data_IF_946301376178
#
_entry.id   IF_946301376178
#
_cell.length_a   1.000
_cell.length_b   1.000
_cell.length_c   1.000
_cell.angle_alpha   90.00
_cell.angle_beta   90.00
_cell.angle_gamma   90.00
#
_symmetry.space_group_name_H-M   'P 1'
#
loop_
_entity.id
_entity.type
_entity.pdbx_description
1 polymer ?
#
# COMPACT_ATOMS: atom_id res chain seq x y z
N UNK A 1 -0.59 -20.94 30.26
CA UNK A 1 0.22 -20.14 29.19
C UNK A 1 -0.65 -18.95 28.52
N UNK A 2 -0.66 -17.80 29.26
CA UNK A 2 -1.16 -16.18 28.91
C UNK A 2 -0.45 -15.96 27.69
N UNK A 3 -0.76 -15.79 26.71
CA UNK A 3 -0.44 -14.88 25.15
C UNK A 3 -0.53 -13.73 25.76
N UNK A 4 0.80 -13.09 26.46
CA UNK A 4 1.65 -11.79 26.32
C UNK A 4 0.91 -11.32 24.81
N UNK A 5 -0.36 -10.52 24.89
CA UNK A 5 -0.34 -9.31 23.38
C UNK A 5 0.33 -8.28 23.59
N UNK A 6 1.56 -8.65 22.74
CA UNK A 6 2.60 -7.31 22.79
C UNK A 6 2.08 -6.33 22.59
N UNK A 7 1.79 -5.33 23.40
CA UNK A 7 1.33 -3.81 23.36
C UNK A 7 1.78 -3.16 21.79
N UNK A 8 0.85 -2.82 20.93
CA UNK A 8 1.90 -1.66 19.67
C UNK A 8 2.97 -0.79 20.45
N UNK A 9 3.87 -0.77 20.26
CA UNK A 9 4.95 0.14 20.34
C UNK A 9 4.16 1.28 19.88
N UNK A 10 4.45 2.48 20.40
CA UNK A 10 3.61 3.72 20.08
C UNK A 10 4.82 4.62 19.87
N UNK A 11 4.37 4.83 18.31
CA UNK A 11 5.73 5.71 17.48
C UNK A 11 6.03 7.40 18.33
N UNK A 12 6.92 7.73 18.56
CA UNK A 12 7.35 9.12 18.94
C UNK A 12 7.29 10.12 17.92
N UNK A 13 7.56 9.55 16.27
CA UNK A 13 7.91 10.38 15.75
C UNK A 13 7.34 9.54 14.28
N UNK A 14 6.75 10.65 13.15
CA UNK A 14 5.84 9.80 12.17
C UNK A 14 6.99 9.13 11.41
N UNK A 15 8.28 8.61 11.96
CA UNK A 15 8.87 8.00 10.95
C UNK A 15 9.22 6.30 11.74
N UNK A 16 8.86 6.70 12.87
CA UNK A 16 8.25 5.35 13.54
C UNK A 16 7.27 4.88 13.02
N UNK A 17 6.16 4.99 12.57
CA UNK A 17 5.16 4.41 12.04
C UNK A 17 5.50 3.59 10.29
N UNK A 18 4.95 2.41 10.38
CA UNK A 18 5.27 1.54 9.51
C UNK A 18 4.85 2.12 8.18
N UNK A 19 5.20 2.02 7.20
CA UNK A 19 4.27 2.36 5.79
C UNK A 19 5.27 3.41 4.94
N UNK A 20 4.83 3.40 3.54
CA UNK A 20 5.36 4.10 2.58
C UNK A 20 4.74 5.55 2.13
N UNK A 21 5.42 6.11 2.70
CA UNK A 21 4.83 7.40 2.64
C UNK A 21 6.58 8.41 2.31
N UNK A 22 6.87 8.71 1.00
CA UNK A 22 8.07 9.04 0.90
C UNK A 22 7.90 10.49 0.59
N UNK A 23 9.34 11.21 1.16
CA UNK A 23 9.42 12.64 1.48
C UNK A 23 8.60 13.44 0.59
N UNK A 24 9.04 13.40 -0.77
CA UNK A 24 7.86 13.96 -1.98
C UNK A 24 6.82 14.19 -1.76
N UNK A 25 6.15 12.52 -1.25
CA UNK A 25 4.72 12.74 -1.36
C UNK A 25 4.16 13.50 0.01
N UNK A 26 4.98 13.27 1.15
CA UNK A 26 5.02 14.18 2.10
C UNK A 26 4.51 15.83 1.91
N UNK A 27 5.81 16.35 0.88
CA UNK A 27 6.00 17.75 0.63
C UNK A 27 4.49 17.62 -0.14
N UNK A 28 4.21 17.14 -1.49
CA UNK A 28 3.27 17.31 -2.12
C UNK A 28 1.76 17.31 -1.40
N UNK A 29 1.44 16.45 -0.42
CA UNK A 29 0.55 16.43 0.08
C UNK A 29 0.18 17.69 0.91
N UNK A 30 0.94 18.11 1.74
CA UNK A 30 1.00 19.44 2.20
C UNK A 30 1.08 20.76 1.52
N UNK A 31 1.69 20.77 0.19
CA UNK A 31 1.53 21.44 -0.88
C UNK A 31 0.08 22.13 -0.99
N UNK A 32 -0.52 20.93 -1.44
CA UNK A 32 -1.88 20.83 -1.78
C UNK A 32 -3.10 20.94 -0.66
N UNK A 33 -2.58 21.00 0.16
CA UNK A 33 -3.83 21.04 1.09
C UNK A 33 -3.55 22.36 2.10
N UNK A 34 -2.70 22.94 2.04
CA UNK A 34 -1.87 23.85 2.59
C UNK A 34 -2.55 25.16 1.23
N UNK A 35 -2.38 24.78 -0.35
CA UNK A 35 -2.96 26.03 -1.29
C UNK A 35 -4.36 25.83 -1.35
N UNK A 36 -5.34 24.43 -0.83
CA UNK A 36 -6.40 24.44 -0.56
C UNK A 36 -7.31 25.31 0.98
N UNK A 37 -6.22 25.37 1.67
CA UNK A 37 -6.37 26.23 3.11
C UNK A 37 -6.36 27.96 3.07
N UNK A 38 -5.60 28.10 2.03
CA UNK A 38 -5.20 29.61 1.62
C UNK A 38 -6.06 29.90 0.52
N UNK A 39 -6.39 29.00 -0.16
CA UNK A 39 -7.95 29.60 -0.79
C UNK A 39 -9.20 29.16 -0.23
N UNK A 40 -9.29 28.62 1.65
CA UNK A 40 -10.43 28.78 1.93
C UNK A 40 -11.47 27.71 1.53
N UNK A 41 -10.76 26.18 0.32
CA UNK A 41 -11.43 25.31 0.02
C UNK A 41 -12.03 24.08 1.14
N UNK A 42 -13.02 24.44 1.75
CA UNK A 42 -13.63 23.49 2.90
C UNK A 42 -14.11 22.35 2.31
N UNK A 43 -13.88 20.88 3.13
CA UNK A 43 -14.29 19.38 2.91
C UNK A 43 -14.00 18.33 3.32
N UNK A 44 -14.42 17.60 3.64
CA UNK A 44 -14.60 16.08 4.26
C UNK A 44 -12.77 15.56 3.17
N UNK A 45 -12.54 14.88 4.29
CA UNK A 45 -10.86 14.06 3.59
C UNK A 45 -11.15 12.45 3.66
N UNK A 46 -10.98 11.55 2.70
CA UNK A 46 -10.99 10.01 2.43
C UNK A 46 -9.35 9.57 2.01
N UNK A 47 -9.84 8.84 2.97
CA UNK A 47 -8.07 7.69 2.28
C UNK A 47 -8.84 6.11 2.38
N UNK A 48 -8.36 5.48 1.21
CA UNK A 48 -8.58 3.95 1.24
C UNK A 48 -7.35 3.31 0.98
N UNK A 49 -7.01 2.92 1.90
CA UNK A 49 -6.10 1.64 2.38
C UNK A 49 -5.13 2.64 3.37
N UNK A 50 -4.86 2.46 4.14
CA UNK A 50 -4.22 3.39 5.23
C UNK A 50 -3.39 2.43 6.04
N UNK A 51 -3.23 0.61 5.89
CA UNK A 51 -2.09 0.36 6.47
C UNK A 51 -2.10 0.85 8.17
N UNK A 52 -0.87 0.91 8.38
CA UNK A 52 -0.31 1.25 9.92
C UNK A 52 -0.59 2.80 10.14
N UNK A 53 -1.34 3.78 9.10
CA UNK A 53 -1.49 5.36 9.47
C UNK A 53 -0.70 5.99 9.23
N UNK A 54 0.29 5.81 8.26
CA UNK A 54 1.58 6.70 8.02
C UNK A 54 1.05 8.15 7.28
N UNK A 55 0.08 7.92 6.41
CA UNK A 55 0.00 8.58 5.56
C UNK A 55 -1.74 9.56 6.21
N UNK A 56 -1.77 8.35 6.88
CA UNK A 56 -3.69 9.27 7.39
C UNK A 56 -3.44 9.74 8.79
N UNK A 57 -1.81 9.47 9.23
CA UNK A 57 -1.48 10.72 10.67
C UNK A 57 -1.35 11.92 10.10
N UNK A 58 -1.23 11.76 8.65
CA UNK A 58 -0.13 13.32 7.87
C UNK A 58 -1.62 13.88 7.79
N UNK A 59 -2.79 13.50 7.08
CA UNK A 59 -3.79 13.79 6.23
C UNK A 59 -4.80 14.38 7.39
N UNK A 60 -5.05 13.62 9.06
CA UNK A 60 -5.41 14.02 10.09
C UNK A 60 -5.51 14.89 10.56
N UNK A 61 -3.99 15.90 10.43
CA UNK A 61 -3.83 17.13 10.76
C UNK A 61 -4.46 18.15 10.20
N UNK A 62 -4.94 17.81 9.08
CA UNK A 62 -5.48 19.24 7.98
C UNK A 62 -7.26 19.49 8.24
N UNK A 63 -7.54 18.67 9.12
CA UNK A 63 -8.85 19.18 9.11
C UNK A 63 -9.42 20.36 9.93
N UNK A 64 -10.57 20.94 9.05
CA UNK A 64 -10.72 21.84 9.66
C UNK A 64 -11.97 21.70 10.37
N UNK A 65 -12.69 22.59 11.45
CA UNK A 65 -13.66 22.76 12.30
C UNK A 65 -14.71 22.58 11.05
N UNK A 66 -15.73 21.23 11.42
CA UNK A 66 -16.75 20.20 10.58
C UNK A 66 -16.43 19.88 9.67
N UNK A 67 -15.27 19.45 9.12
CA UNK A 67 -14.63 18.54 8.27
C UNK A 67 -14.88 17.37 8.98
N UNK A 68 -14.92 16.45 7.94
CA UNK A 68 -15.14 14.95 8.41
C UNK A 68 -13.92 14.11 7.77
N UNK A 69 -13.19 13.08 8.28
CA UNK A 69 -12.20 12.29 7.98
C UNK A 69 -12.67 10.76 8.07
N UNK A 70 -12.65 9.78 6.90
CA UNK A 70 -13.07 8.68 6.82
C UNK A 70 -11.88 7.79 6.18
N UNK A 71 -11.49 6.49 6.45
CA UNK A 71 -10.89 5.80 6.35
C UNK A 71 -10.92 4.69 5.91
N UNK A 72 -10.76 3.75 5.08
CA UNK A 72 -11.21 2.69 4.61
C UNK A 72 -10.19 1.50 4.91
N UNK A 73 -10.00 0.73 5.30
CA UNK A 73 -9.13 -0.35 5.10
C UNK A 73 -9.91 -1.94 5.50
N UNK A 74 -8.97 -2.73 5.22
CA UNK A 74 -9.48 -4.47 5.42
C UNK A 74 -9.11 -4.87 6.71
N UNK A 75 -7.98 -4.16 7.07
CA UNK A 75 -7.04 -4.35 8.07
C UNK A 75 -7.02 -6.10 8.46
N UNK A 76 -6.97 -6.50 9.79
CA UNK A 76 -6.86 -8.03 10.16
C UNK A 76 -8.28 -8.48 8.93
N UNK A 77 -9.46 -8.01 7.98
CA UNK A 77 -10.53 -8.46 7.68
C UNK A 77 -9.91 -9.29 6.24
N UNK A 78 -10.82 -10.21 6.20
CA UNK A 78 -10.68 -11.61 4.86
C UNK A 78 -10.74 -10.20 3.49
N UNK A 79 -9.93 -10.18 2.85
CA UNK A 79 -9.72 -10.05 1.43
C UNK A 79 -10.97 -10.49 0.20
N UNK A 80 -11.46 -9.60 -0.43
CA UNK A 80 -12.70 -9.90 -1.30
C UNK A 80 -11.89 -10.92 -2.21
N UNK A 81 -11.03 -11.33 -2.67
CA UNK A 81 -10.30 -12.43 -3.26
C UNK A 81 -9.20 -12.65 -3.01
N UNK A 82 -8.46 -13.91 -3.82
CA UNK A 82 -7.60 -14.61 -3.35
C UNK A 82 -6.10 -13.77 -3.90
N UNK A 83 -6.21 -12.87 -4.81
CA UNK A 83 -4.79 -12.71 -5.02
C UNK A 83 -4.66 -11.12 -3.80
N UNK A 84 -5.51 -10.21 -3.23
CA UNK A 84 -5.67 -9.60 -2.24
C UNK A 84 -5.03 -10.09 -1.18
N UNK A 85 -5.59 -11.28 -0.76
CA UNK A 85 -5.60 -12.67 0.19
C UNK A 85 -3.85 -12.87 0.41
N UNK A 86 -3.69 -13.26 -0.63
CA UNK A 86 -2.16 -13.92 -0.71
C UNK A 86 -0.61 -12.50 -0.75
N UNK A 87 -1.20 -11.48 -1.09
CA UNK A 87 -0.71 -9.73 -1.03
C UNK A 87 -0.90 -10.15 0.69
N UNK A 88 -1.75 -9.67 0.98
CA UNK A 88 -2.00 -8.87 2.59
C UNK A 88 -1.46 -9.95 3.37
N UNK A 89 -1.17 -11.46 3.24
CA UNK A 89 -0.59 -12.24 4.10
C UNK A 89 0.85 -11.93 4.24
N UNK A 90 1.64 -11.89 2.84
CA UNK A 90 2.84 -11.46 2.65
C UNK A 90 3.29 -10.62 3.29
N UNK A 91 2.58 -9.25 2.96
CA UNK A 91 2.72 -7.56 3.35
C UNK A 91 2.62 -7.36 4.69
N UNK A 92 1.64 -7.60 5.31
CA UNK A 92 0.58 -7.54 6.17
C UNK A 92 0.44 -8.22 7.39
N UNK A 93 1.12 -9.02 7.67
CA UNK A 93 1.38 -10.20 9.03
C UNK A 93 1.10 -9.64 10.37
N UNK A 94 1.35 -8.51 10.68
CA UNK A 94 1.88 -7.39 11.75
C UNK A 94 0.20 -6.43 11.74
N UNK A 95 -0.62 -6.32 10.63
CA UNK A 95 -1.99 -4.83 10.56
C UNK A 95 -2.91 -5.66 11.31
N UNK A 96 -3.44 -4.81 12.20
CA UNK A 96 -4.30 -4.76 12.89
C UNK A 96 -4.98 -3.31 13.05
N UNK A 97 -6.61 -3.43 13.40
CA UNK A 97 -7.45 -1.98 12.98
C UNK A 97 -6.49 -1.51 14.34
N UNK A 98 -6.45 -1.57 15.04
CA UNK A 98 -5.84 -1.91 16.52
C UNK A 98 -4.39 -1.20 16.70
N UNK A 99 -3.13 -1.62 15.09
CA UNK A 99 -2.38 -1.31 15.73
C UNK A 99 -2.57 0.22 14.89
N UNK A 100 -2.88 0.49 13.81
CA UNK A 100 -3.24 1.88 13.35
C UNK A 100 -4.75 2.62 14.01
N UNK A 101 -5.17 2.19 15.17
CA UNK A 101 -5.78 3.44 16.06
C UNK A 101 -4.83 3.75 17.07
N UNK A 102 -3.64 3.19 17.59
CA UNK A 102 -2.58 3.19 18.21
C UNK A 102 -1.99 4.04 17.96
N UNK A 103 -1.17 4.07 16.31
CA UNK A 103 -0.32 4.83 15.96
C UNK A 103 -1.15 6.62 15.60
N UNK A 104 -2.62 6.47 15.13
CA UNK A 104 -3.60 7.55 15.04
C UNK A 104 -3.50 8.48 16.24
N UNK A 105 -3.75 7.72 17.45
CA UNK A 105 -4.33 8.19 18.70
C UNK A 105 -2.63 8.94 19.29
N UNK A 106 -1.88 7.96 18.53
CA UNK A 106 -0.49 9.06 19.78
C UNK A 106 0.13 10.02 18.56
N UNK A 107 -0.86 10.30 17.71
CA UNK A 107 -0.91 11.95 17.37
C UNK A 107 -2.04 12.65 17.21
N UNK A 108 -3.11 12.24 17.49
CA UNK A 108 -4.34 12.68 17.22
C UNK A 108 -5.20 12.69 18.36
N UNK A 109 -6.17 13.42 18.94
CA UNK A 109 -7.11 12.89 19.84
C UNK A 109 -8.18 12.42 19.97
N UNK A 110 -8.95 11.75 18.55
CA UNK A 110 -9.94 11.41 18.42
C UNK A 110 -9.59 10.45 17.02
N UNK A 111 -10.26 9.74 16.52
CA UNK A 111 -9.91 8.89 15.25
C UNK A 111 -10.75 9.37 14.41
N UNK A 112 -10.36 9.18 13.26
CA UNK A 112 -11.11 9.59 11.88
C UNK A 112 -12.41 8.32 11.88
N UNK A 113 -13.17 8.42 11.06
CA UNK A 113 -14.27 7.49 10.86
C UNK A 113 -13.79 6.07 10.24
N UNK A 114 -13.43 5.22 10.86
CA UNK A 114 -13.19 3.89 10.43
C UNK A 114 -14.08 3.17 9.45
N UNK A 115 -14.11 2.76 8.51
CA UNK A 115 -14.91 2.02 7.46
C UNK A 115 -13.76 0.69 7.34
N UNK A 116 -13.99 -0.14 8.18
CA UNK A 116 -12.84 -1.61 8.30
C UNK A 116 -14.14 -2.70 7.28
N UNK A 117 -13.70 -2.75 6.08
CA UNK A 117 -13.65 -3.44 4.96
C UNK A 117 -13.58 -3.36 3.77
N UNK A 118 -13.95 -3.60 2.65
CA UNK A 118 -13.74 -3.49 1.10
C UNK A 118 -13.93 -2.38 0.91
N UNK A 119 -13.52 -1.81 0.02
CA UNK A 119 -13.33 -0.26 -0.36
C UNK A 119 -14.89 0.35 -1.64
N UNK A 120 -15.51 -0.82 -1.80
CA UNK A 120 -16.92 -0.85 -2.16
C UNK A 120 -17.98 -0.39 -0.98
N UNK A 121 -17.49 -0.25 0.29
CA UNK A 121 -18.21 0.28 1.12
C UNK A 121 -18.31 1.55 1.05
N UNK A 122 -17.01 2.71 0.93
CA UNK A 122 -17.27 4.21 0.45
C UNK A 122 -18.12 4.98 0.29
N UNK A 123 -18.72 4.67 -0.70
CA UNK A 123 -19.90 5.30 -1.85
C UNK A 123 -21.34 5.45 -0.39
N UNK A 124 -21.77 4.25 0.48
CA UNK A 124 -22.45 4.65 1.25
C UNK A 124 -22.13 5.15 2.56
N UNK A 125 -20.96 5.47 2.76
CA UNK A 125 -20.34 6.12 4.52
C UNK A 125 -19.82 7.46 3.98
N UNK A 126 -19.57 8.00 2.79
CA UNK A 126 -19.47 9.68 2.56
C UNK A 126 -20.21 9.73 1.56
N UNK A 127 -20.29 11.33 1.88
CA UNK A 127 -21.44 11.93 1.44
C UNK A 127 -20.60 12.10 -0.33
N UNK A 128 -21.62 12.25 -1.32
CA UNK A 128 -21.46 12.11 -2.79
C UNK A 128 -20.89 14.10 -2.61
N UNK A 129 -19.72 14.39 -3.53
CA UNK A 129 -19.14 15.81 -3.05
C UNK A 129 -18.83 16.28 -1.91
N UNK A 130 -18.42 15.73 -1.40
CA UNK A 130 -18.04 16.60 -0.16
C UNK A 130 -16.46 16.41 0.37
N UNK A 131 -15.70 15.64 -0.32
CA UNK A 131 -14.35 15.35 0.08
C UNK A 131 -13.58 17.05 -1.04
N UNK A 132 -12.66 16.96 -0.21
CA UNK A 132 -11.72 17.84 -0.75
C UNK A 132 -10.60 17.43 -1.50
N UNK A 133 -10.00 16.56 -0.42
CA UNK A 133 -9.00 15.68 -0.81
C UNK A 133 -9.23 14.05 -0.72
N UNK A 134 -8.92 12.85 -1.67
CA UNK A 134 -9.09 11.53 -1.29
C UNK A 134 -7.68 11.26 -2.04
N UNK A 135 -7.18 9.81 -1.18
CA UNK A 135 -6.49 9.02 -1.44
C UNK A 135 -6.49 7.97 -1.64
N UNK A 136 -6.04 7.40 -2.59
CA UNK A 136 -6.34 5.88 -3.18
C UNK A 136 -4.72 5.12 -3.12
N UNK A 137 -4.73 4.07 -1.79
CA UNK A 137 -3.46 3.32 -1.84
C UNK A 137 -4.18 1.75 -1.43
N UNK A 138 -5.15 1.56 -1.70
CA UNK A 138 -6.04 0.10 -1.52
C UNK A 138 -5.27 -1.12 -1.58
N UNK A 139 -5.99 -1.37 -2.87
CA UNK A 139 -5.32 -3.05 -3.62
C UNK A 139 -4.65 -2.44 -4.93
N UNK A 140 -3.88 -3.57 -5.36
CA UNK A 140 -2.95 -3.49 -6.37
C UNK A 140 -3.83 -3.95 -7.95
N UNK A 141 -5.44 -4.69 -7.46
CA UNK A 141 -6.02 -4.55 -8.47
C UNK A 141 -6.82 -4.20 -9.49
N UNK A 142 -6.67 -4.52 -10.53
CA UNK A 142 -7.09 -3.26 -12.05
C UNK A 142 -8.83 -2.73 -11.44
N UNK A 143 -9.81 -4.11 -11.12
CA UNK A 143 -10.90 -3.71 -11.21
C UNK A 143 -10.87 -3.57 -9.48
N UNK A 144 -10.83 -3.36 -8.64
CA UNK A 144 -10.98 -2.30 -7.47
C UNK A 144 -10.56 -1.16 -7.53
N UNK A 145 -9.15 -0.63 -8.09
CA UNK A 145 -8.64 0.51 -8.35
C UNK A 145 -9.52 1.02 -9.36
N UNK A 146 -10.30 0.50 -9.98
CA UNK A 146 -11.14 1.11 -11.14
C UNK A 146 -12.36 1.86 -10.45
N UNK A 147 -12.91 0.78 -9.47
CA UNK A 147 -13.85 1.22 -8.97
C UNK A 147 -13.83 2.33 -7.87
N UNK A 148 -12.92 2.28 -7.06
CA UNK A 148 -12.11 3.29 -6.27
C UNK A 148 -12.02 4.94 -6.91
N UNK A 149 -11.41 4.75 -8.09
CA UNK A 149 -11.16 5.81 -9.23
C UNK A 149 -12.72 6.68 -9.23
N UNK A 150 -13.48 5.70 -9.64
CA UNK A 150 -14.97 6.14 -9.32
C UNK A 150 -15.93 6.18 -8.48
N UNK A 151 -15.28 5.67 -6.77
CA UNK A 151 -16.12 6.30 -5.89
C UNK A 151 -15.53 7.39 -5.36
N UNK A 152 -14.32 7.85 -5.92
CA UNK A 152 -13.46 9.04 -5.59
C UNK A 152 -14.05 10.38 -6.31
N UNK A 153 -14.36 10.24 -7.80
CA UNK A 153 -14.75 11.00 -8.35
C UNK A 153 -16.44 11.55 -7.97
N UNK A 154 -17.15 10.47 -7.54
CA UNK A 154 -18.38 10.93 -6.81
C UNK A 154 -18.45 11.78 -5.53
N UNK A 155 -17.56 11.56 -4.94
CA UNK A 155 -17.38 12.32 -3.34
C UNK A 155 -16.75 13.24 -3.22
N UNK A 156 -15.53 13.59 -4.27
CA UNK A 156 -15.25 14.43 -4.71
C UNK A 156 -15.88 16.11 -4.96
N UNK A 157 -15.42 17.22 -4.46
CA UNK A 157 -15.53 18.46 -5.23
C UNK A 157 -15.39 18.73 -6.22
N UNK A 158 -15.90 19.77 -7.21
CA UNK A 158 -15.51 19.84 -8.40
C UNK A 158 -13.60 20.03 -8.97
N UNK A 159 -13.31 20.58 -8.06
CA UNK A 159 -11.73 21.11 -8.04
C UNK A 159 -11.04 20.53 -7.00
N UNK A 160 -11.69 18.77 -5.96
CA UNK A 160 -11.14 18.46 -5.61
C UNK A 160 -9.98 17.65 -6.39
N UNK A 161 -9.02 17.09 -4.98
CA UNK A 161 -7.87 16.93 -5.73
C UNK A 161 -7.59 14.79 -5.22
N UNK A 162 -7.47 14.24 -6.13
CA UNK A 162 -7.07 12.60 -6.05
C UNK A 162 -5.69 12.44 -6.40
N UNK A 163 -5.46 11.55 -4.98
CA UNK A 163 -4.10 10.70 -5.10
C UNK A 163 -4.02 9.42 -5.18
N UNK A 164 -3.35 8.90 -6.54
CA UNK A 164 -3.42 7.12 -6.85
C UNK A 164 -2.18 7.22 -6.36
N UNK A 165 -2.18 6.04 -5.77
CA UNK A 165 -0.55 5.46 -5.11
C UNK A 165 -0.44 4.29 -6.28
N UNK A 166 0.85 4.18 -6.28
CA UNK A 166 1.47 2.68 -7.07
C UNK A 166 0.87 2.70 -8.12
N UNK A 167 0.77 3.77 -9.10
CA UNK A 167 0.72 3.58 -10.89
C UNK A 167 1.43 3.45 -11.28
N UNK A 168 2.85 3.79 -10.46
CA UNK A 168 4.60 3.36 -11.38
C UNK A 168 5.29 1.97 -10.68
N UNK A 169 4.48 1.29 -9.95
CA UNK A 169 5.12 0.12 -9.13
C UNK A 169 5.45 -1.10 -9.81
N UNK A 170 6.24 -1.56 -10.34
CA UNK A 170 6.37 -2.97 -10.97
C UNK A 170 5.62 -3.94 -11.23
N UNK A 171 5.33 -3.96 -9.29
CA UNK A 171 4.20 -5.11 -9.41
C UNK A 171 2.92 -4.97 -9.06
N UNK A 172 2.51 -3.43 -9.70
CA UNK A 172 1.50 -3.24 -9.69
C UNK A 172 0.31 -2.99 -10.83
N UNK A 173 0.76 -3.28 -12.01
CA UNK A 173 0.66 -3.16 -13.53
C UNK A 173 -0.91 -2.67 -13.62
N UNK A 174 -2.22 -3.38 -12.60
CA UNK A 174 -3.56 -3.17 -12.58
C UNK A 174 -3.84 -1.75 -12.43
N UNK A 175 -3.26 -0.90 -10.94
CA UNK A 175 -2.93 0.56 -10.74
C UNK A 175 -2.86 1.32 -11.80
N UNK A 176 -1.41 1.03 -12.35
CA UNK A 176 -0.68 1.55 -13.77
C UNK A 176 -1.80 2.00 -15.04
N UNK A 177 -2.94 0.61 -14.99
CA UNK A 177 -3.87 0.23 -16.40
C UNK A 177 -5.24 1.23 -16.13
N UNK A 178 -5.36 0.80 -14.80
CA UNK A 178 -6.56 2.10 -14.00
C UNK A 178 -6.39 3.39 -14.08
N UNK A 179 -5.15 3.37 -13.33
CA UNK A 179 -4.93 5.68 -13.56
C UNK A 179 -5.12 5.73 -14.89
N UNK A 180 -4.44 5.20 -15.69
CA UNK A 180 -4.55 5.78 -17.13
C UNK A 180 -5.83 5.92 -18.01
N UNK A 181 -6.64 4.66 -17.83
CA UNK A 181 -7.87 4.61 -18.33
C UNK A 181 -8.53 5.80 -17.54
N UNK A 182 -8.17 5.86 -16.52
CA UNK A 182 -9.24 7.64 -15.85
C UNK A 182 -9.15 8.29 -16.57
N UNK A 183 -7.82 8.55 -16.79
CA UNK A 183 -7.07 9.67 -17.13
C UNK A 183 -7.73 10.10 -18.94
N UNK A 184 -7.58 9.03 -19.50
CA UNK A 184 -7.76 9.12 -21.05
C UNK A 184 -9.38 8.80 -21.54
N UNK A 185 -10.23 7.86 -20.62
CA UNK A 185 -11.67 7.50 -21.19
C UNK A 185 -12.61 8.13 -19.76
N UNK A 186 -12.34 8.66 -18.70
CA UNK A 186 -13.10 8.95 -17.47
C UNK A 186 -12.95 10.02 -16.97
N UNK A 187 -11.92 11.34 -17.93
CA UNK A 187 -12.03 12.63 -17.37
C UNK A 187 -10.61 13.08 -16.60
N UNK A 188 -10.45 12.04 -15.67
CA UNK A 188 -9.45 12.67 -14.92
C UNK A 188 -8.21 13.28 -15.56
N UNK A 189 -7.99 14.48 -14.55
CA UNK A 189 -6.79 15.09 -15.70
C UNK A 189 -5.44 15.28 -14.87
N UNK A 190 -4.75 14.76 -15.00
CA UNK A 190 -3.16 14.85 -14.33
C UNK A 190 -3.01 16.18 -14.01
N UNK A 191 -2.56 16.50 -12.78
CA UNK A 191 -1.55 17.57 -12.08
C UNK A 191 -0.19 17.41 -12.01
N UNK A 192 0.04 16.47 -11.21
CA UNK A 192 1.47 15.99 -11.24
C UNK A 192 1.61 14.75 -11.16
N UNK A 193 2.53 14.14 -11.30
CA UNK A 193 3.23 13.14 -11.07
C UNK A 193 4.62 13.00 -10.02
N UNK A 194 4.77 11.98 -9.15
CA UNK A 194 5.99 11.63 -8.09
C UNK A 194 6.43 10.45 -8.80
N UNK A 195 7.47 9.68 -7.63
CA UNK A 195 8.01 9.12 -8.03
C UNK A 195 6.66 7.10 -8.39
N UNK A 196 5.94 7.35 -7.80
CA UNK A 196 4.88 6.57 -7.27
C UNK A 196 3.74 7.20 -7.24
N UNK A 197 2.68 8.09 -7.24
CA UNK A 197 1.61 8.65 -7.09
C UNK A 197 1.46 9.98 -8.19
N UNK A 198 0.22 9.69 -8.38
CA UNK A 198 -0.54 10.23 -9.56
C UNK A 198 -1.40 11.02 -8.97
N UNK A 199 -1.21 12.34 -9.11
CA UNK A 199 -2.16 13.71 -8.84
C UNK A 199 -2.70 13.99 -9.42
N UNK A 200 -4.29 14.18 -9.61
CA UNK A 200 -5.39 14.80 -10.52
C UNK A 200 -6.85 15.50 -10.14
N UNK A 201 -6.83 15.85 -10.85
CA UNK A 201 -8.52 16.53 -10.25
C UNK A 201 -9.19 16.38 -11.64
N UNK A 202 -10.75 16.50 -11.40
CA UNK A 202 -12.09 16.28 -12.65
C UNK A 202 -12.03 17.76 -13.10
N UNK A 203 -11.63 18.77 -12.11
CA UNK A 203 -11.70 20.45 -12.80
C UNK A 203 -10.84 20.87 -13.76
N UNK A 204 -10.35 22.11 -13.66
CA UNK A 204 -9.30 22.43 -14.62
C UNK A 204 -7.60 22.41 -13.69
N UNK A 205 -7.05 21.76 -14.22
CA UNK A 205 -5.70 21.22 -13.48
C UNK A 205 -4.75 22.80 -13.67
N UNK A 206 -4.89 23.75 -14.66
CA UNK A 206 -4.18 24.65 -15.19
C UNK A 206 -3.60 25.64 -14.61
N UNK A 207 -4.46 25.79 -13.43
CA UNK A 207 -4.10 26.85 -12.14
C UNK A 207 -3.34 26.50 -11.38
N UNK A 208 -3.52 24.76 -10.75
CA UNK A 208 -2.67 24.13 -9.62
C UNK A 208 -1.24 23.90 -10.22
N UNK A 209 -1.31 23.46 -11.90
CA UNK A 209 0.16 22.92 -12.15
C UNK A 209 0.82 24.11 -12.36
N UNK A 210 0.24 25.64 -12.75
CA UNK A 210 1.47 26.32 -12.83
C UNK A 210 1.86 26.95 -11.34
N UNK A 211 0.67 27.24 -10.48
CA UNK A 211 1.33 27.41 -8.98
C UNK A 211 2.50 26.49 -8.39
N UNK A 212 1.84 25.26 -8.87
CA UNK A 212 3.22 24.22 -8.45
C UNK A 212 4.15 24.31 -9.28
N UNK A 213 4.64 24.64 -10.19
CA UNK A 213 5.80 24.86 -11.47
C UNK A 213 6.08 26.15 -10.87
N UNK A 214 5.92 26.58 -10.14
CA UNK A 214 6.21 28.10 -9.24
C UNK A 214 7.00 27.73 -8.71
N UNK A 215 6.43 26.94 -7.48
CA UNK A 215 6.43 26.63 -6.04
C UNK A 215 7.66 25.70 -5.94
N UNK A 216 8.06 25.13 -7.00
CA UNK A 216 9.26 24.34 -7.31
C UNK A 216 10.34 24.72 -8.20
N UNK A 217 9.88 25.76 -9.12
CA UNK A 217 11.11 26.10 -10.06
C UNK A 217 12.45 26.22 -9.30
N UNK A 218 12.43 26.90 -8.25
CA UNK A 218 13.64 27.54 -7.46
C UNK A 218 14.23 26.66 -6.57
N UNK A 219 13.58 25.01 -6.33
CA UNK A 219 14.17 24.28 -5.33
C UNK A 219 15.44 23.39 -5.90
N UNK A 220 16.58 23.74 -5.11
CA UNK A 220 17.63 22.97 -5.69
C UNK A 220 17.56 21.05 -5.43
N UNK A 221 16.73 20.78 -4.14
CA UNK A 221 15.89 19.96 -3.55
C UNK A 221 15.18 18.69 -4.57
N UNK A 222 14.90 19.44 -5.27
CA UNK A 222 13.87 18.75 -6.35
C UNK A 222 13.54 18.85 -7.80
N UNK A 223 13.91 17.76 -8.15
CA UNK A 223 14.17 17.69 -9.80
C UNK A 223 12.29 17.75 -10.72
N UNK A 224 12.59 18.76 -11.79
CA UNK A 224 11.32 19.20 -12.27
C UNK A 224 11.37 18.39 -13.60
N UNK A 225 10.67 18.03 -14.57
CA UNK A 225 10.36 17.95 -15.76
C UNK A 225 8.94 17.70 -16.11
N UNK A 226 8.54 18.58 -17.18
CA UNK A 226 7.23 18.95 -18.23
C UNK A 226 7.50 18.22 -19.48
N UNK A 227 6.29 17.51 -19.52
CA UNK A 227 5.95 16.41 -20.80
C UNK A 227 4.71 16.92 -21.62
N UNK A 228 4.46 16.30 -22.41
CA UNK A 228 3.20 16.42 -23.38
C UNK A 228 3.27 15.06 -23.85
N UNK A 229 2.07 14.33 -23.53
CA UNK A 229 1.28 13.13 -23.94
C UNK A 229 -0.26 13.27 -23.65
N UNK A 230 -1.31 12.35 -24.58
CA UNK A 230 -2.16 12.47 -24.96
C UNK A 230 -3.19 13.34 -24.98
N UNK A 231 -2.71 15.13 -25.11
CA UNK A 231 -3.05 15.71 -24.92
C UNK A 231 -2.88 16.90 -23.00
N UNK A 232 -2.13 15.75 -22.70
CA UNK A 232 -2.06 16.30 -21.30
C UNK A 232 -0.93 17.56 -20.83
N UNK A 233 -1.08 18.15 -20.01
CA UNK A 233 0.45 18.71 -19.49
C UNK A 233 1.10 17.90 -18.49
N UNK A 234 1.80 16.89 -18.42
CA UNK A 234 2.27 16.20 -16.79
C UNK A 234 3.67 16.70 -16.35
N UNK A 235 3.16 17.17 -15.63
CA UNK A 235 4.56 18.00 -14.59
C UNK A 235 4.86 17.03 -13.53
N UNK A 236 5.99 16.52 -13.93
CA UNK A 236 6.67 15.47 -13.10
C UNK A 236 8.11 15.82 -12.34
N UNK A 237 7.57 15.75 -11.00
CA UNK A 237 8.74 15.67 -9.87
C UNK A 237 9.49 14.41 -9.07
N UNK A 238 10.54 14.64 -8.53
CA UNK A 238 11.28 13.99 -7.59
C UNK A 238 12.31 14.51 -7.22
N UNK A 239 12.13 13.46 -5.82
CA UNK A 239 13.30 14.07 -4.65
C UNK A 239 14.82 13.69 -5.24
N UNK A 240 15.67 14.98 -5.13
CA UNK A 240 16.91 14.69 -5.07
C UNK A 240 17.40 15.19 -3.55
N UNK A 241 17.06 14.50 -2.39
CA UNK A 241 17.29 14.82 -1.25
C UNK A 241 16.61 15.74 -0.11
N UNK A 242 15.35 15.91 -0.98
CA UNK A 242 14.77 16.42 -0.13
C UNK A 242 14.18 15.97 0.78
N UNK A 243 14.55 17.43 2.14
CA UNK A 243 13.64 16.98 3.51
C UNK A 243 12.03 16.79 3.89
N UNK A 244 11.75 16.19 4.63
CA UNK A 244 10.21 15.98 5.19
C UNK A 244 9.87 17.12 5.51
N UNK A 245 8.61 17.65 5.53
CA UNK A 245 8.49 18.78 6.35
C UNK A 245 8.22 18.29 7.31
N UNK A 246 8.36 19.51 8.59
CA UNK A 246 8.16 19.56 9.88
C UNK A 246 7.16 18.84 10.41
N UNK A 247 7.07 17.43 10.80
CA UNK A 247 6.00 17.20 11.64
C UNK A 247 6.11 17.11 13.28
N UNK A 248 4.86 17.37 13.84
CA UNK A 248 5.35 17.41 15.42
C UNK A 248 5.46 15.95 16.07
N UNK A 249 6.28 16.11 17.21
CA UNK A 249 6.10 15.02 17.62
C UNK A 249 5.10 14.22 18.04
N UNK A 250 5.01 13.02 18.53
CA UNK A 250 3.92 12.34 18.77
C UNK A 250 3.62 12.47 20.74
N UNK A 251 2.25 11.95 21.45
CA UNK A 251 2.06 12.75 22.66
C UNK A 251 2.78 11.69 23.25
N UNK A 252 3.55 10.51 22.88
CA UNK A 252 4.54 9.65 23.82
C UNK A 252 5.96 9.82 23.41
N UNK A 253 6.54 11.12 23.04
CA UNK A 253 7.77 11.18 22.40
C UNK A 253 8.66 11.79 24.02
N UNK A 254 8.36 11.80 25.13
CA UNK A 254 9.18 11.95 26.07
C UNK A 254 9.09 10.75 26.91
N UNK A 255 8.48 9.82 26.41
CA UNK A 255 8.47 8.24 26.79
C UNK A 255 9.68 7.97 26.94
N UNK A 256 10.13 6.90 28.21
CA UNK A 256 11.52 6.29 28.04
C UNK A 256 11.34 5.16 27.01
N UNK A 257 12.45 5.41 25.79
CA UNK A 257 12.45 4.15 24.79
C UNK A 257 12.53 2.69 25.70
N UNK A 258 11.60 1.56 24.72
CA UNK A 258 11.62 0.39 25.30
C UNK A 258 13.27 -0.02 25.59
N UNK A 259 13.41 -0.51 26.24
CA UNK A 259 14.77 -1.12 26.41
C UNK A 259 14.95 -2.43 25.65
N UNK A 260 15.25 -2.59 24.26
CA UNK A 260 15.68 -3.75 23.83
C UNK A 260 15.64 -4.78 24.51
N UNK A 261 14.58 -5.88 24.04
CA UNK A 261 14.10 -7.03 24.79
C UNK A 261 15.79 -7.67 24.44
N UNK A 262 16.75 -8.02 25.28
CA UNK A 262 18.27 -8.59 24.85
C UNK A 262 18.07 -10.08 24.08
N UNK A 263 18.54 -9.38 22.72
CA UNK A 263 18.14 -11.15 22.06
C UNK A 263 18.30 -11.96 22.93
N UNK A 264 17.56 -12.82 23.08
CA UNK A 264 17.16 -14.12 23.62
C UNK A 264 18.83 -14.77 22.47
N UNK A 265 19.75 -14.88 22.78
CA UNK A 265 20.61 -15.90 22.41
C UNK A 265 19.49 -17.04 22.02
N UNK A 266 19.32 -17.55 20.25
CA UNK A 266 18.89 -18.56 20.23
C UNK A 266 19.42 -20.00 20.86
N UNK A 267 18.65 -20.46 21.83
CA UNK A 267 18.89 -21.73 22.20
C UNK A 267 19.56 -22.97 21.12
N UNK A 268 21.14 -23.09 21.40
CA UNK A 268 21.37 -23.83 20.50
C UNK A 268 20.73 -25.01 19.92
N UNK A 269 20.49 -25.44 18.53
CA UNK A 269 19.72 -26.30 18.50
C UNK A 269 20.53 -27.65 18.63
N UNK A 270 20.37 -28.67 19.19
CA UNK A 270 20.31 -29.88 19.51
C UNK A 270 21.46 -30.35 17.46
N UNK A 271 22.50 -30.84 18.29
CA UNK A 271 23.72 -31.42 17.40
C UNK A 271 23.14 -32.14 16.13
N UNK A 272 23.35 -32.16 14.93
CA UNK A 272 22.66 -32.88 14.04
C UNK A 272 23.46 -34.15 14.08
N UNK A 273 22.97 -35.52 13.90
CA UNK A 273 23.30 -37.16 13.99
C UNK A 273 24.28 -37.14 13.41
N UNK A 274 25.72 -38.10 13.59
CA UNK A 274 26.32 -38.45 13.07
C UNK A 274 26.20 -38.46 11.48
N UNK A 275 27.08 -38.36 10.33
CA UNK A 275 26.74 -39.05 9.14
C UNK A 275 26.95 -40.52 9.28
N UNK A 276 26.02 -41.73 8.14
CA UNK A 276 26.39 -42.99 8.04
C UNK A 276 27.31 -43.31 7.01
N UNK A 277 27.87 -44.10 7.11
CA UNK A 277 28.62 -44.26 6.10
C UNK A 277 28.34 -44.47 4.78
N UNK A 278 29.01 -44.42 3.08
CA UNK A 278 28.70 -44.17 2.22
C UNK A 278 28.29 -45.61 1.87
N UNK A 279 27.20 -45.66 0.87
CA UNK A 279 26.68 -46.89 0.31
C UNK A 279 27.72 -46.79 -0.95
N UNK A 280 28.27 -47.97 -1.56
CA UNK A 280 28.25 -47.83 -2.83
C UNK A 280 27.70 -47.47 -4.20
N UNK A 281 28.86 -46.31 -4.57
CA UNK A 281 28.38 -45.94 -6.01
C UNK A 281 27.74 -47.10 -6.97
N UNK A 282 26.45 -47.07 -7.58
CA UNK A 282 26.20 -47.70 -8.97
C UNK A 282 26.47 -46.18 -9.58
N UNK A 283 27.07 -46.81 -11.16
CA UNK A 283 27.82 -46.19 -12.38
C UNK A 283 27.34 -45.24 -12.90
N UNK A 284 27.56 -44.64 -13.43
CA UNK A 284 27.27 -43.17 -14.39
C UNK A 284 26.55 -43.75 -15.71
N UNK A 285 25.41 -44.00 -16.11
CA UNK A 285 25.31 -44.31 -17.37
C UNK A 285 23.42 -44.42 -17.75
N UNK A 286 23.04 -43.48 -16.50
CA UNK A 286 21.28 -42.88 -17.75
C UNK A 286 20.77 -41.86 -16.72
N UNK A 287 21.47 -41.16 -17.13
CA UNK A 287 21.14 -39.43 -17.11
C UNK A 287 20.77 -38.52 -18.32
N UNK A 288 20.27 -38.64 -19.64
CA UNK A 288 19.79 -37.96 -20.48
C UNK A 288 18.59 -38.54 -20.67
N UNK A 289 17.58 -38.10 -21.57
CA UNK A 289 16.20 -38.13 -21.77
C UNK A 289 15.10 -38.52 -20.59
N UNK A 290 14.23 -37.53 -20.72
CA UNK A 290 13.10 -37.08 -19.80
C UNK A 290 13.47 -36.09 -18.83
N UNK A 291 12.87 -34.91 -19.56
CA UNK A 291 12.14 -33.74 -19.34
C UNK A 291 11.77 -32.39 -20.52
N UNK A 292 11.08 -33.27 -21.65
CA UNK A 292 10.48 -32.45 -22.78
C UNK A 292 9.64 -33.75 -22.92
N UNK A 293 8.38 -33.61 -22.36
CA UNK A 293 6.64 -33.50 -22.64
C UNK A 293 5.73 -33.95 -21.61
N UNK A 294 4.76 -33.12 -21.74
CA UNK A 294 3.77 -33.21 -21.11
C UNK A 294 2.63 -33.86 -21.52
N UNK A 295 1.45 -33.89 -20.68
CA UNK A 295 0.91 -35.10 -19.82
C UNK A 295 -0.20 -36.08 -20.66
N UNK A 296 -0.49 -36.75 -19.66
CA UNK A 296 -2.24 -37.91 -19.74
C UNK A 296 -2.09 -39.37 -20.84
N UNK A 297 -2.66 -40.00 -19.90
CA UNK A 297 -3.08 -41.29 -20.34
C UNK A 297 -1.29 -42.47 -20.29
N UNK A 298 -1.85 -43.72 -19.75
CA UNK A 298 -2.79 -44.94 -19.73
C UNK A 298 -2.90 -45.34 -18.74
N UNK A 299 -3.68 -46.48 -18.14
CA UNK A 299 -3.49 -47.70 -17.13
C UNK A 299 -3.33 -49.00 -17.86
N UNK A 300 -2.70 -49.47 -17.33
CA UNK A 300 -2.44 -51.08 -17.86
C UNK A 300 -1.14 -51.50 -18.36
N UNK A 301 -0.62 -51.90 -17.47
CA UNK A 301 0.58 -53.33 -17.36
C UNK A 301 0.35 -53.84 -16.22
N UNK A 302 -0.65 -54.79 -15.85
CA UNK A 302 -0.74 -55.75 -14.90
C UNK A 302 0.03 -57.17 -15.78
N UNK A 303 0.58 -57.95 -15.34
CA UNK A 303 1.22 -59.65 -14.80
C UNK A 303 2.18 -59.63 -15.62
N UNK A 304 3.56 -59.52 -14.94
CA UNK A 304 4.21 -60.82 -15.12
C UNK A 304 5.17 -60.52 -14.05
N UNK A 305 5.04 -61.19 -13.36
CA UNK A 305 6.07 -61.70 -12.13
C UNK A 305 5.39 -62.32 -10.72
N UNK A 306 5.30 -63.76 -9.89
CA UNK A 306 5.20 -63.60 -8.98
C UNK A 306 3.95 -64.90 -8.81
N UNK A 307 3.93 -65.99 -9.48
CA UNK A 307 3.23 -67.04 -9.65
C UNK A 307 4.08 -68.35 -9.73
N UNK A 308 4.39 -69.19 -8.98
CA UNK A 308 5.22 -69.71 -8.30
C UNK A 308 5.75 -70.97 -7.30
N UNK A 309 4.91 -71.27 -6.60
CA UNK A 309 4.66 -72.50 -5.82
C UNK A 309 6.22 -73.41 -4.76
N UNK A 310 6.45 -74.17 -4.14
CA UNK A 310 4.90 -74.67 -3.41
C UNK A 310 4.81 -75.01 -1.91
N UNK A 311 3.75 -75.27 -1.18
CA UNK A 311 3.46 -75.60 -0.02
C UNK A 311 3.97 -77.04 0.17
N UNK A 312 3.85 -76.93 1.64
CA UNK A 312 3.61 -78.42 2.68
C UNK A 312 3.96 -78.35 4.27
N UNK A 313 3.08 -78.08 4.71
CA UNK A 313 2.85 -78.77 6.04
C UNK A 313 1.78 -77.95 6.85
#
# INVERSE_FOLDING_TARGET
MTTTHDTPLRPRRLDDVPGWFPVLDQVLFDWFLDRQDAAEVRGDLLEVGVYMGKSAIFLGRRLHEGDRYTVCDLFEGDAPDDANRAESTKSYGALTRRAFETNYLSFHTELPRVVQGPSSLVPAEVEPGSCRFVHIDGSHLYEHVYDDIGAARDVLLPDGIVVLDDFRSEHTPGVSVAAWEAVLSRGLRPICLSTQKLYGTWGDPEPVQDELLTAVRDRDDCRLSVQHAAGHRLVRLKSQGMRAPDFPLSRHADEPAPVPAAARTPAKAPAPPAPRPPRPRRSRARRLAVDLLPPILTRAIVNARGNGRPEAR
#
